data_IF_379908995067
#
_entry.id   IF_379908995067
#
_cell.length_a   1.000
_cell.length_b   1.000
_cell.length_c   1.000
_cell.angle_alpha   90.00
_cell.angle_beta   90.00
_cell.angle_gamma   90.00
#
_symmetry.space_group_name_H-M   'P 1'
#
loop_
_entity.id
_entity.type
_entity.pdbx_description
1 polymer ?
#
# COMPACT_ATOMS: atom_id res chain seq x y z
N UNK A 1 -22.34 -14.79 -2.62
CA UNK A 1 -21.00 -15.23 -3.35
C UNK A 1 -21.24 -15.06 -4.57
N UNK A 2 -22.19 -15.30 -5.82
CA UNK A 2 -21.69 -15.08 -7.01
C UNK A 2 -21.60 -13.38 -7.94
N UNK A 3 -22.90 -12.81 -6.49
CA UNK A 3 -23.11 -11.59 -7.43
C UNK A 3 -22.33 -10.21 -6.79
N UNK A 4 -21.51 -10.79 -5.72
CA UNK A 4 -20.56 -9.61 -5.06
C UNK A 4 -19.32 -9.95 -5.67
N UNK A 5 -18.59 -10.98 -6.20
CA UNK A 5 -17.58 -11.10 -6.34
C UNK A 5 -16.48 -11.54 -5.75
N UNK A 6 -17.13 -11.86 -4.19
CA UNK A 6 -16.01 -11.89 -3.18
C UNK A 6 -15.75 -13.30 -2.54
N UNK A 7 -14.46 -13.30 -2.87
CA UNK A 7 -13.73 -14.93 -2.72
C UNK A 7 -14.39 -15.83 -1.01
N UNK A 8 -14.98 -16.58 -1.00
CA UNK A 8 -15.56 -17.53 0.05
C UNK A 8 -14.68 -17.44 1.80
N UNK A 9 -13.31 -16.81 1.24
CA UNK A 9 -12.06 -16.83 1.99
C UNK A 9 -12.21 -15.63 2.79
N UNK A 10 -12.99 -14.61 2.11
CA UNK A 10 -12.74 -13.32 2.55
C UNK A 10 -14.04 -12.80 3.42
N UNK A 11 -15.20 -14.02 3.56
CA UNK A 11 -16.38 -14.54 3.95
C UNK A 11 -16.03 -14.46 5.84
N UNK A 12 -14.66 -14.93 6.17
CA UNK A 12 -14.11 -15.92 7.13
C UNK A 12 -13.97 -14.46 8.36
N UNK A 13 -13.64 -13.31 7.41
CA UNK A 13 -13.56 -12.30 7.94
C UNK A 13 -14.44 -11.61 8.99
N UNK A 14 -16.17 -12.29 8.50
CA UNK A 14 -17.41 -12.12 9.41
C UNK A 14 -17.58 -12.90 10.02
N UNK A 15 -17.15 -14.13 10.35
CA UNK A 15 -17.44 -15.20 11.05
C UNK A 15 -16.98 -15.00 12.46
N UNK A 16 -18.33 -15.26 13.27
CA UNK A 16 -17.99 -14.86 14.60
C UNK A 16 -16.62 -15.47 15.59
N UNK A 17 -16.73 -17.09 15.05
CA UNK A 17 -16.14 -17.96 16.12
C UNK A 17 -14.06 -17.65 15.73
N UNK A 18 -14.03 -17.14 14.10
CA UNK A 18 -12.72 -16.26 14.05
C UNK A 18 -12.47 -15.05 14.21
N UNK A 19 -12.91 -14.75 15.15
CA UNK A 19 -12.85 -13.20 15.18
C UNK A 19 -11.30 -12.14 15.04
N UNK A 20 -11.05 -11.98 14.23
CA UNK A 20 -9.52 -11.54 14.23
C UNK A 20 -9.85 -9.44 14.29
N UNK A 21 -9.46 -9.23 15.13
CA UNK A 21 -9.30 -7.68 15.15
C UNK A 21 -9.91 -6.80 14.18
N UNK A 22 -10.71 -5.43 14.47
CA UNK A 22 -11.45 -4.76 13.59
C UNK A 22 -10.70 -4.78 12.20
N UNK A 23 -11.05 -5.15 10.85
CA UNK A 23 -10.55 -5.09 9.75
C UNK A 23 -11.82 -4.70 8.38
N UNK A 24 -11.21 -3.54 7.81
CA UNK A 24 -11.78 -3.23 6.67
C UNK A 24 -11.06 -4.05 5.31
N UNK A 25 -11.69 -4.89 4.36
CA UNK A 25 -10.83 -4.95 3.05
C UNK A 25 -11.73 -4.94 2.20
N UNK A 26 -10.97 -4.52 0.99
CA UNK A 26 -11.65 -4.14 -0.19
C UNK A 26 -11.41 -4.72 -1.52
N UNK A 27 -12.41 -5.15 -2.13
CA UNK A 27 -12.83 -5.89 -3.57
C UNK A 27 -13.37 -5.32 -4.51
N UNK A 28 -12.59 -5.56 -5.96
CA UNK A 28 -13.54 -5.34 -6.79
C UNK A 28 -14.97 -4.66 -7.26
N UNK A 29 -15.34 -5.51 -6.03
CA UNK A 29 -17.33 -5.02 -5.94
C UNK A 29 -17.58 -4.38 -4.88
N UNK A 30 -17.41 -4.82 -3.51
CA UNK A 30 -17.50 -5.01 -2.41
C UNK A 30 -16.07 -4.03 -1.36
N UNK A 31 -17.06 -4.05 -0.59
CA UNK A 31 -16.34 -3.38 0.99
C UNK A 31 -16.54 -4.42 2.08
N UNK A 32 -15.59 -5.34 2.47
CA UNK A 32 -15.83 -5.88 4.00
C UNK A 32 -15.58 -5.04 5.30
N UNK A 33 -16.47 -5.52 5.96
CA UNK A 33 -16.24 -4.42 7.62
C UNK A 33 -16.49 -5.32 8.38
N UNK A 34 -15.61 -5.98 9.30
CA UNK A 34 -15.61 -5.90 10.39
C UNK A 34 -15.10 -5.46 11.67
N UNK A 35 -15.68 -4.81 12.27
CA UNK A 35 -15.21 -3.67 13.32
C UNK A 35 -16.61 -4.54 14.69
N UNK A 36 -15.77 -4.47 15.94
CA UNK A 36 -16.42 -4.69 16.98
C UNK A 36 -18.11 -5.02 17.04
N UNK A 37 -19.32 -3.61 16.79
CA UNK A 37 -20.47 -4.15 16.39
C UNK A 37 -20.82 -3.91 15.25
N UNK A 38 -20.12 -3.84 14.48
CA UNK A 38 -20.46 -3.43 12.57
C UNK A 38 -19.85 -4.37 11.91
N UNK A 39 -20.79 -5.60 10.95
CA UNK A 39 -20.38 -6.50 10.31
C UNK A 39 -20.89 -6.19 9.23
N UNK A 40 -20.37 -5.54 8.03
CA UNK A 40 -21.17 -5.06 6.98
C UNK A 40 -20.53 -5.31 5.33
N UNK A 41 -20.91 -5.39 4.38
CA UNK A 41 -20.52 -6.04 3.24
C UNK A 41 -21.61 -4.87 2.26
N UNK A 42 -20.48 -3.58 2.32
CA UNK A 42 -20.79 -2.22 1.23
C UNK A 42 -20.81 -2.35 -0.38
N UNK A 43 -21.15 -2.33 -0.89
CA UNK A 43 -21.12 -2.90 -2.34
C UNK A 43 -21.61 -1.49 -3.09
N UNK A 44 -21.68 -1.29 -4.87
CA UNK A 44 -21.80 0.03 -5.31
C UNK A 44 -23.62 0.42 -4.74
N UNK A 45 -24.26 -0.69 -4.84
CA UNK A 45 -25.78 -0.47 -4.85
C UNK A 45 -26.21 -0.75 -3.50
N UNK A 46 -25.89 -1.55 -2.40
CA UNK A 46 -26.34 -1.95 -1.72
C UNK A 46 -25.39 -2.05 -0.23
N UNK A 47 -25.88 -1.56 0.93
CA UNK A 47 -25.07 -2.26 2.39
C UNK A 47 -25.75 -3.06 2.98
N UNK A 48 -25.32 -4.81 3.03
CA UNK A 48 -25.85 -5.77 3.77
C UNK A 48 -24.90 -5.57 5.50
N UNK A 49 -25.81 -5.45 5.99
CA UNK A 49 -25.75 -5.15 7.50
C UNK A 49 -25.95 -6.80 8.17
N UNK A 50 -25.14 -7.68 8.42
CA UNK A 50 -25.19 -8.82 9.10
C UNK A 50 -25.71 -9.18 10.33
N UNK A 51 -25.25 -8.06 11.00
CA UNK A 51 -26.51 -7.78 12.75
C UNK A 51 -26.77 -6.87 13.07
N UNK A 52 -27.88 -6.09 11.47
CA UNK A 52 -28.82 -5.11 11.76
C UNK A 52 -29.90 -5.00 12.70
N UNK A 53 -29.97 -6.05 13.56
CA UNK A 53 -30.88 -6.26 14.29
C UNK A 53 -30.68 -5.77 16.34
N UNK A 54 -29.53 -6.22 15.82
CA UNK A 54 -28.58 -6.00 17.34
C UNK A 54 -28.94 -4.42 17.97
N UNK A 55 -29.30 -4.47 18.80
CA UNK A 55 -29.74 -2.92 19.63
C UNK A 55 -28.39 -1.91 19.30
N UNK A 56 -27.65 -2.23 19.49
CA UNK A 56 -25.80 -1.57 19.47
C UNK A 56 -25.77 -0.93 18.15
N UNK A 57 -26.04 -1.15 17.13
CA UNK A 57 -26.23 -0.93 15.66
C UNK A 57 -27.18 -0.31 15.05
N UNK A 58 -28.80 -0.63 15.91
CA UNK A 58 -29.82 0.47 15.17
C UNK A 58 -29.87 1.31 15.05
N UNK A 59 -29.34 2.19 16.02
CA UNK A 59 -29.23 3.50 15.78
C UNK A 59 -28.14 4.10 14.48
N UNK A 60 -27.13 3.20 13.99
CA UNK A 60 -26.24 3.55 13.18
C UNK A 60 -27.31 3.26 11.70
N UNK A 61 -28.08 2.16 11.68
CA UNK A 61 -29.18 1.53 10.85
C UNK A 61 -30.30 2.86 10.34
N UNK A 62 -30.70 3.26 11.47
CA UNK A 62 -31.66 4.48 11.17
C UNK A 62 -30.90 5.35 10.71
N UNK A 63 -29.80 5.93 11.10
CA UNK A 63 -28.98 7.49 10.73
C UNK A 63 -28.44 6.94 9.42
N UNK A 64 -28.06 5.88 8.81
CA UNK A 64 -27.56 5.28 7.54
C UNK A 64 -28.91 5.70 6.63
N UNK A 65 -29.92 4.79 6.52
CA UNK A 65 -31.04 5.05 6.36
C UNK A 65 -31.57 6.67 5.94
N UNK A 66 -31.64 7.02 7.16
CA UNK A 66 -32.22 8.98 7.20
C UNK A 66 -31.32 10.05 6.06
N UNK A 67 -29.80 9.19 6.16
CA UNK A 67 -28.67 9.91 5.16
C UNK A 67 -29.30 9.81 3.52
N UNK A 68 -29.13 8.21 3.62
CA UNK A 68 -29.03 7.62 2.24
C UNK A 68 -30.55 8.02 1.76
N UNK A 69 -31.73 8.18 2.23
CA UNK A 69 -33.21 8.99 1.84
C UNK A 69 -32.88 10.36 1.63
N UNK A 70 -32.22 11.22 2.32
CA UNK A 70 -31.75 12.88 2.23
C UNK A 70 -30.96 12.70 1.07
N UNK A 71 -30.14 11.42 0.71
CA UNK A 71 -28.86 11.71 -0.35
C UNK A 71 -29.32 11.20 -1.68
N UNK A 72 -30.42 10.57 -1.68
CA UNK A 72 -31.02 9.29 -2.87
C UNK A 72 -31.68 10.59 -4.29
N UNK A 73 -31.64 11.54 -3.63
CA UNK A 73 -32.22 12.73 -4.53
C UNK A 73 -30.92 14.09 -4.72
N UNK A 74 -29.97 13.47 -4.08
CA UNK A 74 -28.59 14.13 -5.05
C UNK A 74 -28.20 13.49 -6.39
N UNK A 75 -28.67 14.18 -7.25
CA UNK A 75 -28.01 13.40 -9.02
C UNK A 75 -26.87 14.08 -9.13
N UNK A 76 -25.67 13.16 -8.61
CA UNK A 76 -24.21 13.84 -9.17
C UNK A 76 -24.31 14.85 -9.89
N UNK A 77 -23.69 16.60 -9.44
CA UNK A 77 -24.48 17.09 -9.87
C UNK A 77 -23.87 17.33 -11.70
N UNK A 78 -24.57 18.29 -12.59
CA UNK A 78 -24.16 18.23 -13.79
C UNK A 78 -22.94 17.92 -14.57
N UNK A 79 -22.08 17.79 -15.55
CA UNK A 79 -20.56 17.56 -15.93
C UNK A 79 -19.75 19.20 -15.91
N UNK A 80 -21.00 20.29 -15.92
CA UNK A 80 -20.44 21.79 -15.67
C UNK A 80 -19.97 21.79 -14.27
N UNK A 81 -20.09 21.29 -12.97
CA UNK A 81 -20.05 21.00 -11.59
C UNK A 81 -18.60 20.22 -11.21
N UNK A 82 -18.20 19.24 -12.36
CA UNK A 82 -17.72 17.73 -11.95
C UNK A 82 -15.93 18.50 -12.50
N UNK A 83 -16.00 19.74 -12.26
CA UNK A 83 -14.24 20.22 -12.13
C UNK A 83 -13.74 20.18 -10.94
N UNK A 84 -14.27 20.28 -9.69
CA UNK A 84 -14.17 19.95 -8.26
C UNK A 84 -14.26 18.81 -7.53
N UNK A 85 -14.27 17.82 -8.00
CA UNK A 85 -14.26 16.56 -7.23
C UNK A 85 -12.90 15.94 -7.09
N UNK A 86 -12.35 15.72 -6.04
CA UNK A 86 -10.99 15.02 -5.85
C UNK A 86 -11.26 13.72 -5.53
N UNK A 87 -10.68 13.08 -7.03
CA UNK A 87 -10.76 11.41 -7.25
C UNK A 87 -9.57 10.99 -6.60
N UNK A 88 -9.30 9.55 -6.37
CA UNK A 88 -8.08 8.95 -5.78
C UNK A 88 -7.83 7.85 -6.84
N UNK A 89 -7.10 8.26 -7.90
CA UNK A 89 -6.86 6.89 -9.01
C UNK A 89 -5.44 5.92 -8.21
N UNK A 90 -5.01 5.19 -8.76
CA UNK A 90 -4.04 4.13 -8.86
C UNK A 90 -3.67 3.91 -10.22
N UNK A 91 -2.76 4.32 -10.93
CA UNK A 91 -2.05 4.41 -12.03
C UNK A 91 -2.14 2.88 -12.38
N UNK A 92 -2.26 1.87 -13.97
CA UNK A 92 -1.28 0.60 -14.03
C UNK A 92 0.32 1.13 -13.99
N UNK A 93 0.83 -0.03 -13.28
CA UNK A 93 2.10 -0.18 -13.60
C UNK A 93 2.58 -0.23 -15.17
N UNK A 94 3.63 0.31 -15.26
CA UNK A 94 4.05 0.18 -16.02
C UNK A 94 5.37 -1.90 -16.16
N UNK A 95 5.24 -2.09 -17.57
CA UNK A 95 5.89 -3.25 -18.01
C UNK A 95 7.23 -2.90 -16.97
N UNK A 96 7.91 -2.29 -17.38
CA UNK A 96 9.63 -1.81 -16.85
C UNK A 96 9.38 -1.97 -14.86
N UNK A 97 8.00 -1.40 -14.49
CA UNK A 97 8.27 -1.37 -13.35
C UNK A 97 8.05 -3.23 -12.45
N UNK A 98 7.40 -3.59 -13.78
CA UNK A 98 7.00 -4.66 -12.93
C UNK A 98 8.08 -6.30 -13.29
N UNK A 99 9.31 -5.60 -14.13
CA UNK A 99 10.36 -6.20 -14.68
C UNK A 99 10.92 -6.75 -13.06
N UNK A 100 11.83 -6.07 -12.44
CA UNK A 100 12.12 -6.61 -11.36
C UNK A 100 11.16 -8.12 -10.41
N UNK A 101 9.75 -7.81 -10.51
CA UNK A 101 9.29 -8.68 -9.66
C UNK A 101 9.42 -10.07 -10.85
N UNK A 102 8.96 -9.98 -12.08
CA UNK A 102 8.90 -11.09 -13.36
C UNK A 102 10.21 -11.56 -12.83
N UNK A 103 11.42 -11.19 -12.41
CA UNK A 103 12.31 -11.68 -12.95
C UNK A 103 13.03 -12.76 -11.39
N UNK A 104 12.41 -11.91 -10.37
CA UNK A 104 12.76 -12.34 -9.04
C UNK A 104 11.76 -13.81 -9.12
N UNK A 105 10.46 -13.92 -9.60
CA UNK A 105 9.55 -14.77 -9.47
C UNK A 105 9.66 -16.12 -10.65
N UNK A 106 10.64 -15.63 -11.67
CA UNK A 106 11.14 -17.03 -12.81
C UNK A 106 12.21 -17.26 -12.35
N UNK A 107 13.20 -16.87 -11.23
CA UNK A 107 14.05 -17.31 -10.30
C UNK A 107 13.61 -18.29 -9.59
N UNK A 108 12.72 -18.53 -8.91
CA UNK A 108 11.57 -19.02 -7.70
C UNK A 108 11.04 -20.01 -8.42
N UNK A 109 10.85 -20.06 -10.42
CA UNK A 109 9.51 -21.14 -10.51
C UNK A 109 8.18 -20.56 -10.47
N UNK A 110 7.99 -19.05 -10.21
CA UNK A 110 6.49 -18.85 -10.36
C UNK A 110 6.37 -18.09 -11.67
N UNK A 111 5.12 -18.37 -11.85
CA UNK A 111 4.63 -17.40 -13.10
C UNK A 111 3.40 -16.62 -12.61
N UNK A 112 4.14 -15.57 -12.59
CA UNK A 112 3.06 -14.24 -12.44
C UNK A 112 2.35 -13.65 -13.99
N UNK A 113 0.64 -13.90 -14.09
CA UNK A 113 0.52 -12.98 -15.16
C UNK A 113 -0.06 -11.74 -14.93
N UNK A 114 0.72 -10.31 -15.56
CA UNK A 114 0.71 -9.06 -14.94
C UNK A 114 -0.47 -8.03 -16.76
N UNK A 115 -1.34 -9.14 -17.04
CA UNK A 115 -2.18 -8.64 -17.79
C UNK A 115 -3.11 -7.96 -17.52
N UNK A 116 -3.65 -7.88 -16.24
CA UNK A 116 -4.89 -7.34 -15.03
C UNK A 116 -4.72 -7.36 -13.48
N UNK A 117 -4.96 -6.70 -13.42
CA UNK A 117 -5.24 -6.40 -11.53
C UNK A 117 -5.83 -7.55 -11.67
N UNK A 118 -6.87 -8.27 -11.45
CA UNK A 118 -7.13 -9.27 -10.99
C UNK A 118 -6.39 -10.69 -11.63
N UNK A 119 -5.82 -10.70 -12.74
CA UNK A 119 -5.01 -11.89 -13.46
C UNK A 119 -3.71 -11.82 -12.09
N UNK A 120 -2.75 -10.63 -11.57
CA UNK A 120 -1.80 -10.37 -10.88
C UNK A 120 -2.49 -11.33 -9.43
N UNK A 121 -3.56 -10.78 -8.92
CA UNK A 121 -4.16 -11.28 -7.60
C UNK A 121 -4.50 -12.45 -7.34
N UNK A 122 -5.05 -13.34 -8.74
CA UNK A 122 -5.17 -14.59 -9.28
C UNK A 122 -3.84 -15.10 -8.75
N UNK A 123 -3.15 -15.03 -10.02
CA UNK A 123 -1.29 -15.82 -9.44
C UNK A 123 -0.77 -15.42 -8.43
N UNK A 124 -0.79 -14.21 -7.82
CA UNK A 124 -0.40 -13.91 -6.49
C UNK A 124 -1.15 -15.37 -5.33
N UNK A 125 -2.38 -15.32 -5.96
CA UNK A 125 -2.92 -16.46 -4.44
C UNK A 125 -2.85 -17.65 -4.65
N UNK A 126 -2.38 -18.11 -6.35
CA UNK A 126 -1.48 -19.78 -6.45
C UNK A 126 -0.03 -19.49 -5.70
N UNK A 127 0.49 -18.49 -5.58
CA UNK A 127 2.04 -18.74 -5.33
C UNK A 127 2.12 -18.93 -4.19
N UNK A 128 2.38 -20.11 -3.09
CA UNK A 128 2.52 -20.70 -2.30
C UNK A 128 4.13 -21.72 -2.61
N UNK A 129 4.69 -21.78 -1.15
CA UNK A 129 5.94 -22.58 -1.31
C UNK A 129 5.98 -23.09 0.31
N UNK A 130 7.11 -23.28 0.36
CA UNK A 130 7.67 -23.98 1.59
C UNK A 130 7.75 -23.49 2.63
N UNK A 131 8.16 -22.16 2.52
CA UNK A 131 8.19 -21.25 3.93
C UNK A 131 6.83 -20.36 3.69
N UNK A 132 6.10 -20.70 4.87
CA UNK A 132 4.62 -19.81 4.85
C UNK A 132 4.53 -18.23 5.10
N UNK A 133 5.97 -17.78 5.06
CA UNK A 133 6.11 -16.47 4.90
C UNK A 133 6.18 -16.42 3.21
N UNK A 134 6.83 -17.02 2.41
CA UNK A 134 6.59 -17.04 1.27
C UNK A 134 5.99 -15.85 0.18
N UNK A 135 4.45 -16.49 0.33
CA UNK A 135 3.61 -15.46 0.19
C UNK A 135 3.59 -14.27 -0.32
N UNK A 136 3.70 -13.73 1.69
CA UNK A 136 3.76 -12.60 2.11
C UNK A 136 4.66 -11.72 1.39
N UNK A 137 5.73 -12.27 0.98
CA UNK A 137 7.29 -11.77 0.42
C UNK A 137 7.32 -11.45 -1.00
N UNK A 138 5.98 -12.23 -2.00
CA UNK A 138 6.09 -12.14 -3.21
C UNK A 138 5.23 -10.93 -3.08
N UNK A 139 4.37 -11.07 -2.14
CA UNK A 139 3.00 -9.98 -2.36
C UNK A 139 3.51 -8.06 -1.56
N UNK A 140 4.42 -8.23 -1.02
CA UNK A 140 5.76 -7.08 -0.80
C UNK A 140 6.31 -6.49 -1.70
N UNK A 141 7.03 -7.20 -2.54
CA UNK A 141 7.57 -7.11 -3.81
C UNK A 141 6.97 -6.86 -4.61
N UNK A 142 5.62 -7.36 -5.06
CA UNK A 142 4.61 -6.80 -5.84
C UNK A 142 4.14 -5.31 -5.62
N UNK A 143 3.63 -5.12 -4.33
CA UNK A 143 3.45 -3.66 -3.81
C UNK A 143 4.52 -2.83 -3.93
N UNK A 144 5.62 -2.95 -4.25
CA UNK A 144 7.03 -2.31 -4.22
C UNK A 144 7.12 -1.80 -5.87
N UNK A 145 6.63 -2.38 -6.84
CA UNK A 145 6.56 -2.46 -8.30
C UNK A 145 5.27 -1.23 -8.65
N UNK A 146 4.71 -1.18 -7.63
CA UNK A 146 3.02 -0.67 -7.83
C UNK A 146 3.41 0.64 -7.96
N UNK A 147 2.61 1.83 -8.82
CA UNK A 147 2.48 3.39 -9.29
C UNK A 147 2.02 3.70 -7.28
N UNK A 148 2.42 5.02 -7.01
CA UNK A 148 2.04 5.54 -6.06
C UNK A 148 0.40 5.79 -6.52
N UNK A 149 -0.80 5.93 -5.60
CA UNK A 149 -1.97 6.68 -6.01
C UNK A 149 -2.08 8.01 -5.51
N UNK A 150 -2.76 8.40 -6.68
CA UNK A 150 -3.03 9.66 -6.49
C UNK A 150 -4.02 10.94 -6.41
N UNK A 151 -4.17 11.86 -5.65
CA UNK A 151 -5.75 12.44 -6.03
C UNK A 151 -5.50 13.12 -7.36
N UNK A 152 -6.47 14.01 -7.93
CA UNK A 152 -6.77 14.40 -9.43
C UNK A 152 -8.32 14.72 -8.89
N UNK A 153 -8.35 16.26 -9.92
CA UNK A 153 -9.51 16.41 -9.99
C UNK A 153 -10.19 15.97 -11.39
N UNK A 154 -11.70 15.36 -11.38
CA UNK A 154 -12.50 14.76 -12.63
C UNK A 154 -12.44 16.03 -13.38
N UNK A 155 -11.88 17.18 -13.41
CA UNK A 155 -12.33 18.15 -14.78
C UNK A 155 -10.87 17.76 -15.54
N UNK A 156 -9.78 17.40 -14.89
CA UNK A 156 -7.93 17.40 -15.30
C UNK A 156 -7.94 16.41 -16.09
N UNK A 157 -8.40 15.15 -15.98
CA UNK A 157 -8.65 13.74 -16.71
C UNK A 157 -9.61 13.47 -17.53
N UNK A 158 -9.36 12.77 -18.32
CA UNK A 158 -10.51 12.13 -19.02
C UNK A 158 -11.14 10.55 -17.91
N UNK A 159 -12.66 10.15 -18.31
CA UNK A 159 -13.15 9.02 -17.61
C UNK A 159 -12.38 8.03 -17.47
N UNK A 160 -11.79 7.34 -19.08
CA UNK A 160 -10.43 6.45 -18.42
C UNK A 160 -9.40 6.35 -17.89
N UNK A 161 -9.20 7.53 -17.43
CA UNK A 161 -8.26 7.80 -16.36
C UNK A 161 -8.55 7.36 -15.10
N UNK A 162 -9.41 7.67 -14.86
CA UNK A 162 -10.08 7.56 -13.09
C UNK A 162 -9.79 6.18 -12.54
N UNK A 163 -9.57 5.05 -13.47
CA UNK A 163 -9.46 4.24 -13.07
C UNK A 163 -8.41 3.77 -11.86
N UNK A 164 -9.01 2.96 -10.61
CA UNK A 164 -8.28 2.63 -9.46
C UNK A 164 -7.74 0.81 -9.68
N UNK A 165 -6.27 1.14 -10.05
CA UNK A 165 -5.79 -0.30 -10.03
C UNK A 165 -5.68 -1.81 -9.54
N UNK A 166 -5.53 -0.76 -7.95
CA UNK A 166 -5.43 -1.48 -6.98
C UNK A 166 -6.18 -2.00 -6.17
N UNK A 167 -7.59 -1.62 -6.83
CA UNK A 167 -8.83 -1.84 -5.87
C UNK A 167 -9.76 -1.88 -7.01
N UNK A 168 -9.62 -2.62 -8.63
CA UNK A 168 -10.38 -2.99 -9.31
C UNK A 168 -11.52 -2.03 -10.04
N UNK A 169 -11.51 -0.86 -9.30
CA UNK A 169 -12.81 0.14 -9.26
C UNK A 169 -12.58 1.42 -10.50
N UNK A 170 -13.60 1.35 -11.25
CA UNK A 170 -13.45 2.44 -12.72
C UNK A 170 -13.57 3.98 -11.98
N UNK A 171 -14.09 4.32 -10.46
CA UNK A 171 -13.73 5.20 -9.64
C UNK A 171 -13.57 5.38 -8.40
N UNK A 172 -13.14 5.99 -7.91
CA UNK A 172 -12.80 6.36 -6.20
C UNK A 172 -12.29 7.32 -5.67
N UNK A 173 -12.94 7.79 -4.49
CA UNK A 173 -12.66 8.93 -3.64
C UNK A 173 -12.14 8.46 -2.58
N UNK A 174 -11.63 9.58 -1.12
CA UNK A 174 -11.29 9.48 -0.04
C UNK A 174 -12.62 10.27 0.34
N UNK A 175 -13.72 9.48 1.07
CA UNK A 175 -15.00 10.13 1.58
C UNK A 175 -14.73 9.65 3.67
N UNK A 176 -13.89 8.86 3.66
CA UNK A 176 -13.86 8.47 5.60
C UNK A 176 -12.79 9.34 5.95
N UNK A 177 -12.93 9.16 7.56
CA UNK A 177 -12.20 10.15 7.81
C UNK A 177 -11.66 11.52 8.03
N UNK A 178 -12.15 12.35 7.89
CA UNK A 178 -12.67 13.92 7.30
C UNK A 178 -11.28 14.81 8.23
N UNK A 179 -11.13 14.37 9.74
CA UNK A 179 -10.66 14.65 10.73
C UNK A 179 -9.01 14.89 10.26
N UNK A 180 -8.28 13.68 9.51
CA UNK A 180 -6.94 13.49 9.22
C UNK A 180 -6.92 13.38 7.92
N UNK A 181 -8.45 13.72 6.83
CA UNK A 181 -8.25 13.83 5.17
C UNK A 181 -8.70 14.98 5.02
N UNK A 182 -8.16 16.10 4.40
CA UNK A 182 -8.71 16.90 3.84
C UNK A 182 -10.10 16.84 2.56
N UNK A 183 -9.40 15.80 1.70
CA UNK A 183 -9.86 15.39 0.59
C UNK A 183 -11.38 14.80 1.02
N UNK A 184 -11.88 14.20 2.18
CA UNK A 184 -13.14 14.27 2.50
C UNK A 184 -14.49 15.12 2.84
N UNK A 185 -13.49 16.38 3.24
CA UNK A 185 -14.16 17.20 3.72
C UNK A 185 -14.29 18.42 2.08
N UNK A 186 -13.67 18.12 1.17
CA UNK A 186 -13.90 18.68 0.12
C UNK A 186 -15.04 18.05 -0.56
N UNK A 187 -14.77 16.50 -0.46
CA UNK A 187 -15.66 15.83 -1.40
C UNK A 187 -17.36 15.83 -0.77
N UNK A 188 -17.38 16.31 0.23
CA UNK A 188 -18.96 15.83 1.14
C UNK A 188 -19.25 17.24 0.92
N UNK A 189 -18.81 18.35 1.00
CA UNK A 189 -19.02 19.97 0.40
C UNK A 189 -19.41 19.63 -0.75
N UNK A 190 -19.20 19.20 -1.69
CA UNK A 190 -19.06 19.16 -3.46
C UNK A 190 -20.46 18.48 -3.39
N UNK A 191 -20.80 17.44 -2.45
CA UNK A 191 -22.02 16.59 -2.73
C UNK A 191 -23.55 17.46 -1.73
N UNK A 192 -22.79 18.41 -1.21
CA UNK A 192 -23.53 19.23 -0.16
C UNK A 192 -24.11 19.24 1.18
N UNK A 193 -23.39 18.03 1.61
CA UNK A 193 -23.48 17.85 3.01
C UNK A 193 -23.01 18.58 4.21
N UNK A 194 -22.30 19.55 4.04
CA UNK A 194 -21.91 20.69 4.74
C UNK A 194 -21.61 21.83 4.16
N UNK A 195 -21.99 23.03 4.08
CA UNK A 195 -21.32 24.51 3.62
C UNK A 195 -19.91 24.68 4.09
N UNK A 196 -19.31 25.04 2.79
CA UNK A 196 -18.10 25.27 2.52
C UNK A 196 -17.93 26.47 3.81
N UNK A 197 -17.01 26.81 4.82
CA UNK A 197 -16.36 28.01 5.53
C UNK A 197 -16.30 29.04 4.61
N UNK A 198 -17.07 30.25 5.12
CA UNK A 198 -17.37 31.24 4.47
C UNK A 198 -16.06 31.99 2.96
N UNK A 199 -15.03 31.35 3.60
CA UNK A 199 -13.76 31.97 2.86
C UNK A 199 -13.77 31.54 1.64
N UNK A 200 -14.42 30.39 1.45
CA UNK A 200 -14.78 29.26 0.25
C UNK A 200 -16.13 29.59 -0.36
N UNK A 201 -16.81 30.36 0.13
CA UNK A 201 -17.99 30.53 -0.36
C UNK A 201 -17.88 32.09 -1.68
N UNK A 202 -17.25 32.67 -0.97
CA UNK A 202 -16.50 33.93 -2.09
C UNK A 202 -15.85 33.90 -3.88
N UNK A 203 -16.34 34.21 -4.62
CA UNK A 203 -15.74 33.86 -6.08
C UNK A 203 -14.59 34.53 -6.26
N UNK A 204 -14.32 35.84 -5.67
CA UNK A 204 -13.21 36.49 -6.28
C UNK A 204 -12.20 35.71 -5.48
N UNK A 205 -12.16 35.73 -3.94
CA UNK A 205 -11.48 35.14 -3.06
C UNK A 205 -10.42 33.40 -3.48
N UNK A 206 -11.74 32.37 -4.37
CA UNK A 206 -11.32 31.45 -4.94
C UNK A 206 -10.56 31.62 -5.82
N UNK A 207 -10.80 32.88 -6.68
CA UNK A 207 -9.90 32.95 -8.52
C UNK A 207 -8.85 33.43 -7.60
N UNK A 208 -8.82 34.70 -7.05
CA UNK A 208 -7.20 34.78 -6.30
C UNK A 208 -6.32 33.41 -5.21
N UNK A 209 -6.67 32.55 -4.47
CA UNK A 209 -6.84 31.01 -4.36
C UNK A 209 -6.51 30.35 -5.39
N UNK A 210 -7.25 30.14 -6.81
CA UNK A 210 -6.49 29.38 -7.83
C UNK A 210 -5.49 29.84 -8.74
N UNK A 211 -5.36 30.95 -8.28
CA UNK A 211 -4.05 31.75 -9.33
C UNK A 211 -2.93 31.99 -8.27
N UNK A 212 -3.09 31.76 -7.18
CA UNK A 212 -2.38 31.24 -6.23
C UNK A 212 -1.89 29.79 -6.41
N UNK A 213 -1.03 29.46 -7.16
CA UNK A 213 -0.69 28.23 -7.08
C UNK A 213 -0.16 27.60 -5.66
N UNK A 214 -0.79 26.47 -4.86
CA UNK A 214 -0.99 25.34 -4.39
C UNK A 214 -1.61 25.68 -2.84
N UNK A 215 -2.92 26.05 -2.36
CA UNK A 215 -2.98 25.50 -0.68
C UNK A 215 -4.44 23.96 -1.23
N UNK A 216 -5.15 24.11 -2.43
CA UNK A 216 -5.90 23.21 -2.62
C UNK A 216 -6.23 22.30 -3.72
N UNK A 217 -4.85 22.80 -4.52
CA UNK A 217 -4.65 21.60 -5.71
C UNK A 217 -4.85 20.34 -5.36
N UNK A 218 -4.94 19.07 -6.30
CA UNK A 218 -4.70 17.86 -6.01
C UNK A 218 -3.07 17.31 -5.85
N UNK A 219 -2.52 18.25 -6.56
CA UNK A 219 -0.72 18.30 -6.19
C UNK A 219 -0.98 19.20 -4.92
N UNK A 220 -1.15 19.58 -4.40
CA UNK A 220 -0.78 20.10 -2.87
C UNK A 220 -1.40 18.41 -1.90
N UNK A 221 -2.12 18.13 -1.81
CA UNK A 221 -2.48 17.07 -1.27
C UNK A 221 -2.14 15.70 -1.83
N UNK A 222 -1.62 15.45 -2.68
CA UNK A 222 -0.27 14.67 -3.27
C UNK A 222 1.05 14.66 -1.95
N UNK A 223 1.43 16.50 -2.24
CA UNK A 223 3.04 16.31 -1.70
C UNK A 223 2.74 16.48 -0.36
N UNK A 224 1.52 16.87 0.75
CA UNK A 224 1.11 16.59 1.90
C UNK A 224 1.45 15.11 2.63
N UNK A 225 0.54 14.53 1.46
CA UNK A 225 -0.07 12.80 1.92
C UNK A 225 1.61 12.06 1.76
N UNK A 226 2.37 12.69 0.37
CA UNK A 226 3.93 12.04 0.55
C UNK A 226 4.67 12.33 1.47
N UNK A 227 5.04 13.96 2.29
CA UNK A 227 5.59 14.27 3.06
C UNK A 227 5.03 13.85 4.20
N UNK A 228 4.24 13.07 5.03
CA UNK A 228 3.56 12.31 5.85
C UNK A 228 4.11 11.29 5.94
N UNK A 229 3.74 10.66 4.90
CA UNK A 229 4.53 9.23 4.71
C UNK A 229 5.49 9.33 4.96
N UNK A 230 6.46 10.00 4.34
CA UNK A 230 8.55 10.20 4.34
C UNK A 230 8.52 10.49 5.89
N UNK A 231 7.93 11.50 6.65
CA UNK A 231 8.07 11.62 7.95
C UNK A 231 7.78 10.75 8.47
N UNK A 232 6.45 9.68 8.98
CA UNK A 232 6.42 8.57 9.66
C UNK A 232 7.49 7.60 9.61
N UNK A 233 8.10 7.31 8.04
CA UNK A 233 8.69 6.23 8.06
C UNK A 233 10.26 6.66 8.26
N UNK A 234 11.00 8.43 8.59
CA UNK A 234 11.78 8.59 9.45
C UNK A 234 11.69 8.33 10.60
N UNK A 235 10.82 8.24 10.85
CA UNK A 235 10.26 8.26 12.76
C UNK A 235 10.52 6.74 13.05
N UNK A 236 9.68 6.48 11.99
CA UNK A 236 10.17 4.60 12.43
C UNK A 236 11.56 3.66 12.38
N UNK A 237 12.54 4.58 11.55
CA UNK A 237 13.71 4.77 11.17
C UNK A 237 14.75 4.84 12.80
N UNK A 238 14.30 6.08 13.16
CA UNK A 238 14.91 6.78 14.36
C UNK A 238 14.27 6.04 15.41
N UNK A 239 13.45 5.49 15.64
CA UNK A 239 12.57 4.93 16.93
C UNK A 239 13.34 3.54 16.74
N UNK A 240 13.58 2.70 15.55
CA UNK A 240 14.22 1.34 15.41
C UNK A 240 15.83 1.16 15.67
N UNK A 241 16.65 2.84 15.46
CA UNK A 241 18.15 2.60 16.04
C UNK A 241 17.63 2.89 17.56
N UNK A 242 16.86 3.68 18.36
CA UNK A 242 17.20 3.55 19.44
C UNK A 242 16.62 2.22 20.45
N UNK A 243 15.85 1.33 19.56
CA UNK A 243 15.34 0.53 20.15
C UNK A 243 16.79 -0.52 20.16
N UNK A 244 17.23 -0.85 18.68
CA UNK A 244 18.40 -2.12 19.00
C UNK A 244 19.76 -1.17 19.31
N UNK A 245 19.92 0.15 19.77
CA UNK A 245 20.96 0.76 19.95
C UNK A 245 21.64 -0.03 21.59
N UNK A 246 20.97 -0.82 22.13
CA UNK A 246 21.32 -2.23 23.61
C UNK A 246 21.20 -3.20 23.30
N UNK A 247 21.11 -3.26 22.06
CA UNK A 247 20.45 -5.02 21.50
C UNK A 247 20.51 -5.55 20.43
N UNK A 248 22.04 -5.57 19.99
CA UNK A 248 22.85 -6.19 19.08
C UNK A 248 21.52 -7.73 19.00
N UNK A 249 21.30 -8.09 17.89
CA UNK A 249 20.40 -9.58 17.91
C UNK A 249 20.44 -9.90 16.41
N UNK A 250 20.91 -11.55 16.76
CA UNK A 250 20.88 -12.45 15.72
C UNK A 250 19.70 -12.63 15.54
N UNK A 251 19.22 -12.62 13.65
CA UNK A 251 17.47 -13.15 12.98
C UNK A 251 17.90 -13.75 11.81
N UNK A 252 16.96 -14.28 11.47
CA UNK A 252 16.61 -14.82 10.07
C UNK A 252 16.05 -13.50 9.59
N UNK A 253 16.57 -13.91 8.05
CA UNK A 253 16.21 -12.58 6.85
C UNK A 253 15.93 -13.50 5.84
N UNK A 254 15.38 -12.65 4.87
CA UNK A 254 14.83 -13.29 3.26
C UNK A 254 15.37 -12.27 2.61
N UNK A 255 16.46 -13.25 1.48
CA UNK A 255 17.14 -12.02 1.11
C UNK A 255 15.93 -11.83 -0.34
N UNK A 256 15.95 -10.55 -0.58
CA UNK A 256 14.89 -9.82 -1.33
C UNK A 256 15.48 -9.29 -2.56
N UNK A 257 16.80 -8.81 -2.51
CA UNK A 257 17.63 -8.48 -3.77
C UNK A 257 18.72 -8.64 -3.94
N UNK A 258 19.25 -9.36 -5.24
CA UNK A 258 20.80 -9.26 -5.25
C UNK A 258 21.37 -7.69 -5.68
N UNK A 259 22.64 -7.73 -5.48
CA UNK A 259 23.05 -6.83 -6.21
C UNK A 259 24.89 -7.32 -6.20
N UNK A 260 25.64 -6.32 -7.08
CA UNK A 260 27.02 -6.50 -7.33
C UNK A 260 27.94 -6.70 -6.22
N UNK A 261 28.00 -5.85 -4.85
CA UNK A 261 28.52 -6.60 -3.44
C UNK A 261 27.87 -7.01 -2.54
N UNK A 262 26.61 -7.56 -2.79
CA UNK A 262 26.10 -8.32 -1.77
C UNK A 262 24.13 -8.46 -1.89
N UNK A 263 23.88 -8.37 -1.06
CA UNK A 263 22.46 -8.38 -1.11
C UNK A 263 21.72 -7.47 -0.38
N UNK A 264 20.18 -7.20 -1.01
CA UNK A 264 19.48 -6.49 0.22
C UNK A 264 18.83 -7.81 1.44
N UNK A 265 18.41 -7.64 2.19
CA UNK A 265 17.88 -8.47 3.36
C UNK A 265 16.59 -8.10 4.07
N UNK A 266 15.28 -8.43 3.78
CA UNK A 266 14.31 -7.90 4.56
C UNK A 266 14.00 -9.08 5.89
N UNK A 267 14.20 -8.92 7.14
CA UNK A 267 14.08 -9.19 8.51
C UNK A 267 12.41 -8.97 8.74
N UNK A 268 11.75 -10.65 8.83
CA UNK A 268 9.93 -10.54 8.91
C UNK A 268 9.80 -10.00 10.44
N UNK A 269 10.94 -10.80 11.41
CA UNK A 269 10.57 -10.18 12.78
C UNK A 269 9.87 -9.25 13.02
N UNK A 270 10.72 -8.06 12.49
CA UNK A 270 10.61 -6.65 12.81
C UNK A 270 10.05 -5.83 11.71
N UNK A 271 10.06 -6.33 10.39
CA UNK A 271 9.76 -5.62 9.25
C UNK A 271 11.00 -4.77 8.56
N UNK A 272 11.92 -4.78 8.71
CA UNK A 272 13.01 -3.79 8.68
C UNK A 272 13.66 -4.97 7.50
N UNK A 273 13.61 -3.85 6.43
CA UNK A 273 15.33 -3.68 4.95
C UNK A 273 16.44 -3.38 5.41
N UNK A 274 17.38 -3.72 4.82
CA UNK A 274 18.74 -3.31 4.93
C UNK A 274 19.63 -3.99 4.10
N UNK A 275 20.66 -3.22 3.51
CA UNK A 275 21.75 -3.90 2.95
C UNK A 275 22.80 -4.72 3.33
N UNK A 276 23.35 -6.45 3.32
CA UNK A 276 24.38 -7.00 3.45
C UNK A 276 25.48 -6.69 2.47
N UNK A 277 26.63 -6.53 2.59
CA UNK A 277 27.87 -6.31 1.95
C UNK A 277 28.36 -7.57 2.30
N UNK A 278 29.12 -8.15 0.93
CA UNK A 278 29.54 -9.93 1.35
C UNK A 278 31.31 -9.34 0.74
N UNK A 279 31.62 -8.05 0.35
CA UNK A 279 32.75 -7.29 0.14
C UNK A 279 33.15 -6.14 0.70
N UNK A 280 34.44 -5.98 1.52
CA UNK A 280 34.38 -4.83 2.53
C UNK A 280 34.53 -3.68 1.27
N UNK A 281 34.35 -2.62 2.16
CA UNK A 281 33.98 -1.07 1.79
C UNK A 281 35.17 -0.59 1.01
N UNK A 282 35.74 -0.72 0.24
CA UNK A 282 37.12 -0.08 -0.72
C UNK A 282 37.54 -1.06 -2.15
N UNK A 283 37.08 -1.98 -1.43
CA UNK A 283 37.33 -3.13 -3.18
C UNK A 283 36.38 -2.44 -4.30
N UNK A 284 36.58 -1.41 -5.07
CA UNK A 284 35.65 -1.27 -6.49
C UNK A 284 36.49 -1.96 -7.34
N UNK A 285 36.84 -3.33 -7.69
CA UNK A 285 37.48 -4.13 -8.88
C UNK A 285 39.10 -4.53 -8.08
N UNK A 286 39.40 -5.86 -7.42
CA UNK A 286 40.39 -6.10 -7.38
C UNK A 286 40.38 -7.87 -6.79
N UNK A 287 39.28 -8.18 -5.78
CA UNK A 287 39.68 -9.45 -5.39
C UNK A 287 37.90 -10.45 -6.03
N UNK A 288 38.40 -10.90 -6.81
CA UNK A 288 37.18 -11.71 -7.65
C UNK A 288 36.64 -13.02 -6.69
N UNK A 289 36.55 -12.58 -5.46
CA UNK A 289 35.81 -13.93 -4.54
C UNK A 289 33.91 -14.26 -4.54
N UNK A 290 33.28 -13.55 -5.53
CA UNK A 290 31.98 -13.57 -5.56
C UNK A 290 31.35 -13.09 -7.18
N UNK A 291 30.78 -13.86 -7.37
CA UNK A 291 30.80 -13.93 -9.02
C UNK A 291 28.49 -13.38 -8.80
N UNK A 292 28.17 -12.44 -9.38
CA UNK A 292 26.81 -12.27 -9.44
C UNK A 292 26.03 -13.04 -11.08
N UNK A 293 25.28 -13.79 -10.53
CA UNK A 293 24.56 -14.02 -11.58
C UNK A 293 23.03 -13.20 -11.73
N UNK A 294 22.90 -12.32 -12.64
CA UNK A 294 21.92 -11.65 -12.50
C UNK A 294 20.72 -12.11 -13.26
N UNK A 295 20.66 -13.36 -14.20
CA UNK A 295 19.51 -13.97 -14.83
C UNK A 295 19.28 -14.80 -13.34
N UNK A 296 19.71 -15.55 -13.03
CA UNK A 296 19.24 -16.50 -11.29
C UNK A 296 19.00 -15.88 -10.58
N UNK A 297 19.16 -14.65 -10.41
CA UNK A 297 19.64 -13.76 -9.71
C UNK A 297 19.86 -14.25 -8.30
N UNK A 298 21.49 -14.62 -8.43
CA UNK A 298 21.54 -16.17 -7.38
C UNK A 298 23.47 -15.06 -7.41
N UNK A 299 23.87 -14.95 -5.90
CA UNK A 299 25.42 -14.96 -5.76
C UNK A 299 25.98 -16.08 -5.53
N UNK A 300 27.23 -16.36 -6.05
CA UNK A 300 28.32 -17.40 -5.63
C UNK A 300 29.60 -17.26 -5.27
N UNK A 301 30.14 -17.99 -4.59
CA UNK A 301 31.55 -17.68 -4.04
C UNK A 301 32.35 -18.16 -5.64
N UNK A 302 33.34 -17.52 -5.83
CA UNK A 302 34.42 -18.08 -7.03
C UNK A 302 34.51 -19.32 -6.66
N UNK A 303 35.01 -19.71 -5.59
CA UNK A 303 35.47 -20.90 -5.11
C UNK A 303 33.85 -22.39 -5.02
N UNK A 304 32.80 -21.79 -5.64
CA UNK A 304 31.69 -22.49 -5.66
C UNK A 304 31.12 -22.97 -4.43
N UNK A 305 32.06 -22.82 -3.55
CA UNK A 305 31.74 -23.58 -1.85
C UNK A 305 30.38 -22.95 -1.20
N UNK A 306 30.10 -21.64 -1.82
CA UNK A 306 28.74 -21.23 -1.17
C UNK A 306 27.63 -20.45 -2.43
N UNK A 307 26.54 -20.44 -2.29
CA UNK A 307 25.47 -19.85 -3.15
C UNK A 307 24.55 -19.11 -2.41
N UNK A 308 24.48 -18.13 -2.76
CA UNK A 308 22.86 -17.72 -2.00
C UNK A 308 21.99 -16.77 -3.25
N UNK A 309 20.61 -17.42 -3.10
CA UNK A 309 19.54 -17.16 -4.02
C UNK A 309 18.98 -15.81 -3.44
N UNK A 310 17.93 -15.50 -4.52
CA UNK A 310 16.87 -14.92 -4.16
C UNK A 310 15.40 -15.47 -3.56
N UNK A 311 14.54 -14.77 -2.16
CA UNK A 311 13.81 -15.25 -1.24
C UNK A 311 14.92 -16.62 -0.38
N UNK A 312 15.54 -16.79 -0.41
CA UNK A 312 16.58 -17.78 0.44
C UNK A 312 16.54 -16.87 1.84
N UNK A 313 16.40 -17.89 2.98
CA UNK A 313 16.49 -17.49 4.61
C UNK A 313 18.06 -17.61 4.64
N UNK A 314 18.28 -16.58 5.23
CA UNK A 314 20.28 -16.20 5.48
C UNK A 314 19.74 -15.93 7.20
N UNK A 315 21.13 -16.15 8.12
CA UNK A 315 21.06 -15.88 9.39
C UNK A 315 21.72 -14.42 9.36
N UNK A 316 21.19 -12.93 9.98
CA UNK A 316 21.82 -12.04 9.85
C UNK A 316 22.38 -11.71 11.17
N UNK A 317 23.39 -10.88 11.65
CA UNK A 317 23.31 -9.89 13.05
C UNK A 317 22.98 -8.42 12.78
N UNK A 318 22.21 -8.30 13.83
CA UNK A 318 22.23 -6.34 13.53
C UNK A 318 22.17 -6.07 15.08
N UNK A 319 23.27 -4.65 14.31
CA UNK A 319 23.66 -4.05 15.53
C UNK A 319 23.68 -2.48 15.01
N UNK A 320 23.36 -1.41 16.16
CA UNK A 320 23.56 0.00 15.79
C UNK A 320 24.97 0.14 15.79
N UNK A 321 25.52 0.74 14.80
CA UNK A 321 27.10 1.43 14.78
C UNK A 321 26.79 2.64 13.78
N UNK A 322 27.82 3.53 14.25
CA UNK A 322 28.17 5.30 14.20
C UNK A 322 29.32 5.56 13.24
N UNK A 323 28.92 5.38 11.73
CA UNK A 323 30.52 4.94 11.36
C UNK A 323 31.11 6.21 10.95
N UNK A 324 29.97 7.59 11.28
CA UNK A 324 29.87 9.12 11.30
C UNK A 324 29.25 10.07 12.26
N UNK A 325 29.71 10.52 13.10
CA UNK A 325 29.16 11.71 14.52
C UNK A 325 28.11 11.85 14.08
N UNK A 326 27.08 11.58 15.19
CA UNK A 326 25.52 11.48 14.93
C UNK A 326 24.86 11.47 13.59
N UNK A 327 25.33 9.98 13.03
CA UNK A 327 24.86 9.51 11.96
C UNK A 327 24.42 8.33 12.62
N UNK A 328 23.99 7.77 13.80
CA UNK A 328 23.75 5.92 13.64
C UNK A 328 23.07 5.37 12.89
N UNK A 329 23.70 4.33 12.27
CA UNK A 329 23.27 3.17 11.32
C UNK A 329 22.39 1.72 11.91
N UNK A 330 21.37 1.20 11.72
CA UNK A 330 21.46 -0.27 11.63
C UNK A 330 22.49 -0.72 10.89
N UNK A 331 23.28 -1.90 11.08
CA UNK A 331 23.60 -2.35 10.07
C UNK A 331 23.28 -4.08 10.57
N UNK A 332 23.54 -4.43 9.40
CA UNK A 332 22.83 -5.83 9.15
C UNK A 332 24.31 -6.49 8.49
N UNK A 333 25.24 -7.48 9.08
CA UNK A 333 25.99 -8.74 8.49
C UNK A 333 25.85 -9.62 8.66
N UNK A 334 26.21 -10.90 7.75
CA UNK A 334 25.69 -12.29 7.73
C UNK A 334 26.66 -12.65 8.95
N UNK A 335 25.76 -13.68 9.03
CA UNK A 335 26.74 -14.87 10.23
C UNK A 335 26.83 -16.29 9.54
#
# INVERSE_FOLDING_TARGET
MRRMGLPARDLQILDPILSYPSTVLGRERAIGINLEHIKAIITAQEVLLLNSRDPSVMPLVEELQRRILRHATIKLPHPRRVGSIRCWRHPSPTKEMLEPLLRTAAAVGLHLDVSTSKALADSLDCAVGDDPYFNKLIRILATRCMTQAVYFCSGDLSPQEFYHYGLSAPLYTHFTSPIRRYAGELLAASLGIYKLPAIFQDRPQLTSIADSKDYFSAEYLNYRHRNAQMASRASVEVHTLIYFRKRPTDTEARIVKIRSNGFIVFVPKYGIEGPVYLTARGDKGGGGEWLVDEQQQKVKKSDGSISYGVLQTVRIHMEVVEPQPNRPKLQLTLI
#
